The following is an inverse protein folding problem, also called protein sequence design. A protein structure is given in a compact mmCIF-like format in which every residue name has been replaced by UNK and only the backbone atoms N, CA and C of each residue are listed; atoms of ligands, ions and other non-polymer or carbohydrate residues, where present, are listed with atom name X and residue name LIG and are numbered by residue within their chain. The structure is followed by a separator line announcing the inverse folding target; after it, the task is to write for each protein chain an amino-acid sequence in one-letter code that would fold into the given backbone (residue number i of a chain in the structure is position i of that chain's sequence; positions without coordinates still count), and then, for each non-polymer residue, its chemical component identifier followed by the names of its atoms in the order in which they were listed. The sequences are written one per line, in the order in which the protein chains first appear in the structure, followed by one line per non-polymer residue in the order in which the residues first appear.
data_IF_866080256745
#
_entry.id   IF_866080256745
#
_cell.length_a   1.000
_cell.length_b   1.000
_cell.length_c   1.000
_cell.angle_alpha   90.00
_cell.angle_beta   90.00
_cell.angle_gamma   90.00
#
_symmetry.space_group_name_H-M   'P 1'
#
loop_
_entity.id
_entity.type
_entity.pdbx_description
1 polymer ?
#
# COMPACT_ATOMS: atom_id res chain seq x y z
N UNK A 1 23.33 -15.96 -72.04
CA UNK A 1 22.97 -15.23 -71.69
C UNK A 1 21.60 -15.64 -72.16
N UNK A 2 20.40 -15.81 -71.56
CA UNK A 2 20.27 -15.52 -70.07
C UNK A 2 18.89 -16.23 -69.37
N UNK A 3 18.97 -16.19 -67.69
CA UNK A 3 17.81 -16.91 -67.53
C UNK A 3 16.47 -15.67 -67.18
N UNK A 4 15.43 -16.27 -67.35
CA UNK A 4 14.02 -15.19 -66.93
C UNK A 4 13.20 -15.74 -65.66
N UNK A 5 13.59 -14.69 -65.07
CA UNK A 5 12.53 -14.89 -63.74
C UNK A 5 10.84 -14.83 -64.06
N UNK A 6 10.36 -16.04 -62.93
CA UNK A 6 9.18 -15.86 -63.36
C UNK A 6 8.83 -17.24 -62.18
N UNK A 7 7.53 -16.43 -61.19
CA UNK A 7 7.85 -17.55 -59.41
C UNK A 7 6.88 -18.52 -60.25
N UNK A 8 6.42 -19.97 -59.56
CA UNK A 8 5.41 -20.52 -59.85
C UNK A 8 4.06 -20.28 -58.89
N UNK A 9 2.83 -19.89 -59.71
CA UNK A 9 1.51 -19.58 -59.12
C UNK A 9 0.91 -21.21 -58.31
N UNK A 10 0.11 -21.19 -57.17
CA UNK A 10 -0.72 -22.42 -57.18
C UNK A 10 -0.06 -23.10 -55.94
N UNK A 11 -0.80 -23.11 -54.52
CA UNK A 11 -2.31 -23.22 -54.43
C UNK A 11 -2.65 -22.75 -53.26
N UNK A 12 -3.92 -22.27 -53.58
CA UNK A 12 -4.58 -21.51 -52.55
C UNK A 12 -5.08 -22.37 -51.98
N UNK A 13 -5.06 -22.45 -50.37
CA UNK A 13 -5.72 -23.03 -49.29
C UNK A 13 -6.26 -21.37 -48.28
N UNK A 14 -7.63 -22.01 -48.26
CA UNK A 14 -8.19 -20.51 -47.59
C UNK A 14 -7.51 -20.91 -45.97
N UNK A 15 -6.77 -20.22 -45.80
CA UNK A 15 -6.09 -20.14 -44.53
C UNK A 15 -7.51 -19.23 -43.59
N UNK A 16 -7.96 -19.95 -42.87
CA UNK A 16 -8.75 -19.33 -41.54
C UNK A 16 -8.52 -18.27 -40.83
N UNK A 17 -8.27 -16.93 -40.75
CA UNK A 17 -7.67 -16.19 -39.98
C UNK A 17 -7.83 -16.71 -38.34
N UNK A 18 -6.94 -17.27 -37.66
CA UNK A 18 -6.68 -17.26 -36.46
C UNK A 18 -7.23 -16.51 -35.76
N UNK A 19 -7.22 -16.68 -34.80
CA UNK A 19 -8.78 -15.99 -34.02
C UNK A 19 -7.41 -15.02 -32.99
N UNK A 20 -7.86 -13.43 -32.79
CA UNK A 20 -6.84 -12.33 -32.48
C UNK A 20 -6.30 -13.54 -31.06
N UNK A 21 -4.81 -13.61 -30.67
CA UNK A 21 -4.22 -14.12 -29.83
C UNK A 21 -5.10 -13.27 -28.22
N UNK A 22 -5.44 -14.30 -27.75
CA UNK A 22 -6.10 -13.72 -25.87
C UNK A 22 -4.95 -12.62 -25.57
N UNK A 23 -5.35 -11.72 -24.91
CA UNK A 23 -4.52 -10.58 -24.71
C UNK A 23 -3.57 -11.60 -23.59
N UNK A 24 -1.73 -11.47 -24.07
CA UNK A 24 -1.27 -12.40 -22.82
C UNK A 24 -0.52 -11.04 -22.73
N UNK A 25 -0.94 -10.78 -21.61
CA UNK A 25 -0.22 -9.63 -20.56
C UNK A 25 -0.53 -8.61 -20.71
N UNK A 26 -1.25 -8.04 -19.88
CA UNK A 26 -1.60 -6.67 -18.94
C UNK A 26 -1.22 -7.20 -17.61
N UNK A 27 -0.44 -8.09 -17.03
CA UNK A 27 -0.63 -8.18 -15.72
C UNK A 27 0.86 -7.53 -14.86
N UNK A 28 1.44 -7.03 -15.87
CA UNK A 28 2.96 -6.85 -15.34
C UNK A 28 2.98 -5.19 -14.63
N UNK A 29 2.28 -4.08 -15.37
CA UNK A 29 2.23 -2.93 -15.50
C UNK A 29 1.00 -2.27 -14.81
N UNK A 30 0.25 -3.38 -13.82
CA UNK A 30 -0.76 -3.00 -12.90
C UNK A 30 -0.30 -2.70 -11.38
N UNK A 31 0.60 -3.69 -11.32
CA UNK A 31 1.63 -3.54 -10.15
C UNK A 31 1.63 -2.45 -9.16
N UNK A 32 2.34 -1.39 -10.06
CA UNK A 32 3.28 0.16 -9.92
C UNK A 32 2.04 1.07 -9.37
N UNK A 33 0.36 1.14 -10.20
CA UNK A 33 -0.39 1.99 -9.91
C UNK A 33 -1.25 1.19 -8.89
N UNK A 34 -1.18 0.30 -8.10
CA UNK A 34 -1.87 -0.41 -7.07
C UNK A 34 -1.33 -0.53 -5.84
N UNK A 35 0.09 -0.18 -5.75
CA UNK A 35 0.96 -0.39 -5.04
C UNK A 35 1.05 1.64 -4.70
N UNK A 36 1.34 1.84 -5.58
CA UNK A 36 1.40 3.62 -5.32
C UNK A 36 -0.15 4.24 -4.25
N UNK A 37 -1.37 3.62 -5.07
CA UNK A 37 -2.56 3.78 -4.59
C UNK A 37 -2.62 3.42 -2.65
N UNK A 38 -2.07 1.98 -2.60
CA UNK A 38 -2.06 1.33 -1.34
C UNK A 38 -1.30 2.55 -0.37
N UNK A 39 -0.08 3.22 -0.73
CA UNK A 39 0.47 4.00 -0.22
C UNK A 39 -0.10 5.32 0.08
N UNK A 40 -0.37 5.86 -0.80
CA UNK A 40 -1.75 7.08 -0.25
C UNK A 40 -2.47 6.94 0.18
N UNK A 41 -3.58 5.91 -0.17
CA UNK A 41 -4.91 5.72 1.01
C UNK A 41 -3.77 5.50 2.19
N UNK A 42 -3.40 4.39 2.50
CA UNK A 42 -2.75 3.96 4.07
C UNK A 42 -2.18 5.59 4.32
N UNK A 43 -1.11 6.13 3.83
CA UNK A 43 -0.76 7.26 4.38
C UNK A 43 -1.95 7.90 4.97
N UNK A 44 -2.97 9.05 4.33
CA UNK A 44 -4.15 9.48 3.80
C UNK A 44 -5.17 9.05 5.44
N UNK A 45 -4.95 7.44 5.62
CA UNK A 45 -5.72 7.35 6.60
C UNK A 45 -5.20 6.73 8.02
N UNK A 46 -4.06 6.92 7.86
CA UNK A 46 -2.95 7.26 9.37
C UNK A 46 -3.17 8.76 9.23
N UNK A 47 -2.93 9.73 8.71
CA UNK A 47 -2.96 11.09 8.55
C UNK A 47 -4.68 11.20 9.28
N UNK A 48 -5.48 10.52 8.76
CA UNK A 48 -6.85 11.31 9.44
C UNK A 48 -7.39 10.97 10.73
N UNK A 49 -6.75 9.51 10.99
CA UNK A 49 -6.79 8.87 12.28
C UNK A 49 -6.08 9.09 13.16
N UNK A 50 -4.83 10.21 12.71
CA UNK A 50 -3.80 10.78 13.84
C UNK A 50 -4.28 12.35 14.23
N UNK A 51 -4.50 12.84 13.21
CA UNK A 51 -5.24 14.10 13.04
C UNK A 51 -6.75 13.91 14.53
N UNK A 52 -7.56 13.05 14.29
CA UNK A 52 -8.42 13.34 15.00
C UNK A 52 -7.94 12.66 16.58
N UNK A 53 -7.06 11.92 16.75
CA UNK A 53 -6.52 11.53 18.21
C UNK A 53 -5.78 12.65 18.67
N UNK A 54 -5.07 13.78 18.07
CA UNK A 54 -4.46 15.00 18.16
C UNK A 54 -5.37 16.07 18.65
N UNK A 55 -6.46 16.35 17.78
CA UNK A 55 -7.61 17.04 18.20
C UNK A 55 -8.53 16.72 19.54
N UNK A 56 -8.31 15.58 19.55
CA UNK A 56 -9.02 14.68 21.18
C UNK A 56 -8.04 15.12 22.01
N UNK A 57 -6.75 15.09 22.44
CA UNK A 57 -5.98 15.42 22.93
C UNK A 57 -6.04 16.78 23.31
N UNK A 58 -6.21 18.03 22.35
CA UNK A 58 -5.70 19.56 22.29
C UNK A 58 -7.30 20.36 23.06
N UNK A 59 -8.27 19.48 22.00
CA UNK A 59 -9.68 20.04 22.48
C UNK A 59 -10.61 19.76 23.51
N UNK A 60 -10.13 18.51 24.21
CA UNK A 60 -10.53 17.73 25.60
C UNK A 60 -11.74 17.18 25.31
N UNK A 61 -11.99 16.80 24.16
CA UNK A 61 -13.35 15.70 23.93
C UNK A 61 -13.22 14.66 23.69
N UNK A 62 -13.82 13.56 24.31
CA UNK A 62 -13.97 12.26 24.07
C UNK A 62 -14.03 11.67 22.98
N UNK A 63 -12.99 11.31 22.43
CA UNK A 63 -12.83 10.72 20.80
C UNK A 63 -13.17 8.93 21.33
N UNK A 64 -14.38 8.30 20.77
CA UNK A 64 -14.55 7.10 20.27
C UNK A 64 -13.22 6.12 19.67
N UNK A 65 -13.13 4.86 19.72
CA UNK A 65 -11.95 4.15 19.53
C UNK A 65 -12.24 4.36 17.83
N UNK A 66 -12.90 4.89 17.17
CA UNK A 66 -13.22 5.25 15.46
C UNK A 66 -11.83 5.44 14.89
N UNK A 67 -11.31 6.53 15.15
CA UNK A 67 -10.00 7.13 15.07
C UNK A 67 -8.57 6.32 15.07
N UNK A 68 -9.06 5.59 15.75
CA UNK A 68 -7.62 4.61 16.03
C UNK A 68 -8.30 3.63 15.35
N UNK A 69 -8.91 3.17 14.89
CA UNK A 69 -9.35 1.90 13.80
C UNK A 69 -8.67 2.48 12.72
N UNK A 70 -9.10 3.42 12.12
CA UNK A 70 -8.57 4.50 11.26
C UNK A 70 -7.29 4.07 10.94
N UNK A 71 -6.56 4.61 12.00
CA UNK A 71 -5.02 4.92 11.80
C UNK A 71 -4.31 3.25 11.46
N UNK A 72 -4.72 2.48 12.57
CA UNK A 72 -4.26 1.28 12.81
C UNK A 72 -4.80 0.39 10.76
N UNK A 73 -6.07 0.88 10.74
CA UNK A 73 -5.92 0.18 9.61
C UNK A 73 -5.26 0.69 8.35
N UNK A 74 -5.00 2.57 8.58
CA UNK A 74 -3.80 2.77 7.20
C UNK A 74 -2.80 2.31 7.39
N UNK A 75 -2.29 2.11 8.67
CA UNK A 75 -1.21 1.34 8.72
C UNK A 75 -1.19 0.09 8.32
N UNK A 76 -2.00 -0.78 8.59
CA UNK A 76 -1.87 -1.59 7.46
C UNK A 76 -1.80 -1.66 6.56
N UNK A 77 -2.81 -1.11 5.68
CA UNK A 77 -2.91 -0.65 4.11
C UNK A 77 -1.57 -0.46 3.78
N UNK A 78 -1.01 0.52 4.26
CA UNK A 78 0.40 1.46 4.41
C UNK A 78 1.30 -0.16 3.99
N UNK A 79 1.54 -0.71 5.46
CA UNK A 79 2.41 -1.51 5.58
C UNK A 79 2.67 -2.49 4.24
N UNK A 80 1.14 -3.38 3.83
CA UNK A 80 1.28 -4.20 2.41
C UNK A 80 1.91 -3.01 1.24
N UNK A 81 1.93 -1.89 1.48
CA UNK A 81 2.27 -1.17 0.03
C UNK A 81 3.70 -1.00 0.24
N UNK A 82 4.37 -0.68 1.31
CA UNK A 82 5.48 0.19 1.96
C UNK A 82 6.72 -0.88 1.72
N UNK A 83 6.20 -1.94 2.12
CA UNK A 83 7.26 -2.87 2.65
C UNK A 83 7.45 -4.00 1.80
N UNK A 84 8.61 -4.35 1.30
CA UNK A 84 8.94 -5.02 0.74
C UNK A 84 9.28 -6.66 1.13
N UNK A 85 9.87 -6.63 2.14
CA UNK A 85 10.66 -7.65 3.13
C UNK A 85 8.71 -8.52 3.58
N UNK A 86 8.74 -9.35 3.20
CA UNK A 86 7.66 -10.48 3.66
C UNK A 86 6.87 -10.16 5.34
N UNK A 87 8.39 -10.68 5.95
CA UNK A 87 8.85 -10.65 7.56
C UNK A 87 8.51 -9.76 8.14
N UNK A 88 8.68 -8.17 7.38
CA UNK A 88 8.55 -7.19 8.28
C UNK A 88 7.28 -6.56 7.80
N UNK A 89 6.79 -7.08 6.78
CA UNK A 89 5.43 -6.65 6.39
C UNK A 89 4.45 -6.90 6.97
N UNK A 90 4.53 -8.48 7.03
CA UNK A 90 3.32 -9.14 8.16
C UNK A 90 3.59 -9.03 9.38
N UNK A 91 4.77 -8.86 9.67
CA UNK A 91 5.05 -8.24 11.43
C UNK A 91 4.14 -7.31 11.61
N UNK A 92 4.34 -6.04 11.07
CA UNK A 92 3.90 -4.64 10.91
C UNK A 92 2.36 -4.96 10.68
N UNK A 93 1.88 -5.51 10.17
CA UNK A 93 0.23 -5.90 9.65
C UNK A 93 -0.19 -6.67 10.99
N UNK A 94 0.48 -7.89 11.20
CA UNK A 94 -0.15 -8.71 13.03
C UNK A 94 -0.26 -7.44 13.86
N UNK A 95 0.77 -6.69 13.98
CA UNK A 95 0.56 -5.79 15.34
C UNK A 95 0.06 -4.89 15.09
N UNK A 96 -0.42 -4.15 14.15
CA UNK A 96 -1.55 -2.79 13.91
C UNK A 96 -2.55 -3.94 14.15
N UNK A 97 -2.86 -4.82 13.51
CA UNK A 97 -4.45 -5.68 13.71
C UNK A 97 -4.70 -6.05 15.00
N UNK A 98 -3.34 -6.85 15.98
CA UNK A 98 -3.58 -6.75 17.19
C UNK A 98 -3.42 -5.76 18.31
N UNK A 99 -3.44 -4.45 17.37
CA UNK A 99 -3.41 -3.47 18.40
C UNK A 99 -4.27 -2.68 18.41
N UNK A 100 -5.58 -2.98 17.13
CA UNK A 100 -6.99 -2.38 16.65
C UNK A 100 -7.93 -3.12 17.54
N UNK A 101 -7.60 -4.44 17.21
CA UNK A 101 -8.60 -5.08 18.19
C UNK A 101 -8.85 -5.62 19.62
N UNK A 102 -7.30 -5.07 20.22
CA UNK A 102 -6.97 -4.44 21.79
C UNK A 102 -7.74 -3.79 21.57
N UNK A 103 -7.89 -2.74 21.33
CA UNK A 103 -8.91 -1.47 21.31
C UNK A 103 -10.08 -1.42 21.13
N UNK A 104 -10.14 -2.12 20.55
CA UNK A 104 -11.69 -2.61 20.01
C UNK A 104 -12.47 -3.24 21.19
N UNK A 105 -11.68 -3.96 21.50
CA UNK A 105 -12.13 -5.39 23.02
C UNK A 105 -12.33 -4.28 23.86
N UNK A 106 -10.93 -3.56 24.34
CA UNK A 106 -10.96 -2.64 25.37
C UNK A 106 -11.82 -1.45 25.80
N UNK A 107 -12.83 -0.96 24.51
CA UNK A 107 -13.93 -0.67 24.16
C UNK A 107 -14.01 1.34 24.59
N UNK A 108 -12.66 1.32 26.01
CA UNK A 108 -13.20 2.61 26.69
C UNK A 108 -11.66 3.34 26.65
N UNK A 109 -11.61 4.49 25.79
CA UNK A 109 -10.18 4.74 25.71
C UNK A 109 -9.68 6.17 26.49
N UNK A 110 -9.47 5.26 27.37
CA UNK A 110 -8.62 6.15 28.53
C UNK A 110 -7.48 7.28 27.69
N UNK A 111 -7.66 8.27 28.58
CA UNK A 111 -6.61 9.18 28.43
C UNK A 111 -4.61 8.75 28.12
N UNK A 112 -5.20 7.37 28.67
CA UNK A 112 -3.25 7.03 28.28
C UNK A 112 -3.29 6.34 27.22
N UNK A 113 -4.47 5.65 26.29
CA UNK A 113 -4.23 5.03 24.86
C UNK A 113 -4.05 6.25 24.07
N UNK A 114 -4.48 7.75 24.12
CA UNK A 114 -4.27 8.53 23.28
C UNK A 114 -2.98 9.52 22.98
N UNK A 115 -2.04 9.01 24.71
CA UNK A 115 -0.92 9.41 24.64
C UNK A 115 -0.02 8.49 24.26
N UNK A 116 -0.18 6.82 24.39
CA UNK A 116 0.49 6.39 23.38
C UNK A 116 0.51 6.09 22.24
N UNK A 117 -0.49 6.49 21.64
CA UNK A 117 -0.32 6.60 20.15
C UNK A 117 0.02 7.77 19.14
N UNK A 118 0.01 9.02 20.31
CA UNK A 118 0.38 10.22 19.89
C UNK A 118 2.50 9.86 20.26
N UNK A 119 2.81 9.16 20.91
CA UNK A 119 4.50 9.30 21.49
C UNK A 119 4.71 8.24 19.97
N UNK A 120 4.19 7.06 20.31
CA UNK A 120 4.55 6.38 19.06
C UNK A 120 4.16 6.85 18.19
N UNK A 121 3.66 7.96 17.65
CA UNK A 121 3.58 8.22 16.09
C UNK A 121 4.91 9.19 15.86
N UNK A 122 5.72 10.37 16.94
CA UNK A 122 6.38 10.23 17.54
C UNK A 122 7.52 9.80 17.17
N UNK A 123 7.86 8.67 17.55
CA UNK A 123 8.97 7.78 18.11
C UNK A 123 8.83 7.30 16.00
N UNK A 124 8.29 6.68 15.91
CA UNK A 124 8.30 6.19 14.25
C UNK A 124 8.87 7.09 13.40
N UNK A 125 8.19 8.34 13.43
CA UNK A 125 8.62 9.64 12.45
C UNK A 125 9.64 9.77 12.43
N UNK A 126 10.38 10.00 13.71
CA UNK A 126 11.60 10.51 14.37
C UNK A 126 12.86 9.00 13.41
N UNK A 127 12.32 8.32 13.98
CA UNK A 127 13.07 6.82 13.29
C UNK A 127 13.17 6.72 11.47
N UNK A 128 11.58 7.42 10.77
CA UNK A 128 12.10 7.26 9.55
C UNK A 128 13.15 8.91 9.36
N UNK A 129 12.61 10.11 9.96
CA UNK A 129 13.44 11.18 9.84
C UNK A 129 15.05 11.05 10.07
N UNK A 130 15.35 10.20 10.79
CA UNK A 130 17.09 9.89 11.30
C UNK A 130 17.76 9.11 10.64
N UNK A 131 16.91 7.66 10.41
CA UNK A 131 17.07 6.31 9.72
C UNK A 131 16.91 6.14 8.32
N UNK A 132 16.53 7.20 7.71
CA UNK A 132 16.59 7.49 6.39
C UNK A 132 18.37 7.66 6.15
N UNK A 133 18.95 6.69 5.19
CA UNK A 133 20.86 7.06 4.99
C UNK A 133 20.12 8.41 3.74
N UNK A 134 20.78 9.81 4.44
CA UNK A 134 21.28 10.67 3.38
C UNK A 134 21.56 10.31 2.36
N UNK A 135 21.75 10.02 1.16
CA UNK A 135 21.89 9.18 -0.19
C UNK A 135 23.12 10.57 -0.13
N UNK A 136 23.84 9.61 0.04
CA UNK A 136 25.50 10.63 -0.47
C UNK A 136 25.56 10.78 -2.11
N UNK A 137 25.31 12.11 -2.18
CA UNK A 137 25.69 13.05 -3.54
C UNK A 137 26.89 12.53 -3.85
N UNK A 138 27.26 11.24 -4.39
CA UNK A 138 28.80 11.70 -5.00
C UNK A 138 28.17 10.95 -5.97
#
# INVERSE_FOLDING_TARGET
MAPSDLPPTQDQTPQLPDPPARPAREESDNDHPTQVIGLMVGTALMFIGFLNVFLSISGGFEINVVPFLIYFGGLTVWANAAVETPVIRYGVMTVAISLALALFQYGEVLFWHKQVVFWATIIVVMYFMFNEPKKPTA
#
